data_IF_760519484149
#
_entry.id   IF_760519484149
#
_cell.length_a   1.000
_cell.length_b   1.000
_cell.length_c   1.000
_cell.angle_alpha   90.00
_cell.angle_beta   90.00
_cell.angle_gamma   90.00
#
_symmetry.space_group_name_H-M   'P 1'
#
loop_
_entity.id
_entity.type
_entity.pdbx_description
1 polymer ?
#
# COMPACT_ATOMS: atom_id res chain seq x y z
N UNK A 1 9.16 13.12 -4.36
CA UNK A 1 9.12 12.00 -3.00
C UNK A 1 9.84 11.44 -2.40
N UNK A 2 10.92 11.04 -1.58
CA UNK A 2 11.27 9.69 -1.14
C UNK A 2 10.11 9.06 -0.84
N UNK A 3 10.51 7.44 -1.07
CA UNK A 3 9.55 6.93 -0.43
C UNK A 3 9.60 6.54 1.38
N UNK A 4 8.61 6.83 2.28
CA UNK A 4 8.56 6.36 3.83
C UNK A 4 9.56 5.24 3.89
N UNK A 5 10.52 5.40 5.01
CA UNK A 5 11.56 4.70 5.30
C UNK A 5 10.90 3.36 5.55
N UNK A 6 11.90 2.43 5.48
CA UNK A 6 11.42 0.96 5.14
C UNK A 6 11.36 0.41 6.77
N UNK A 7 12.11 1.32 7.83
CA UNK A 7 12.66 0.26 8.98
C UNK A 7 12.05 0.80 10.12
N UNK A 8 11.08 2.17 9.37
CA UNK A 8 10.22 2.90 10.86
C UNK A 8 9.07 2.53 11.02
N UNK A 9 8.55 1.24 10.24
CA UNK A 9 7.12 0.74 10.55
C UNK A 9 7.20 -0.63 10.08
N UNK A 10 6.61 -1.51 11.42
CA UNK A 10 6.16 -3.06 11.07
C UNK A 10 4.72 -3.21 11.31
N UNK A 11 4.21 -4.86 11.10
CA UNK A 11 3.32 -4.99 11.07
C UNK A 11 3.59 -6.47 11.67
N UNK A 12 3.06 -6.29 13.45
CA UNK A 12 3.60 -7.59 14.64
C UNK A 12 3.10 -8.57 14.29
N UNK A 13 1.32 -8.42 14.10
CA UNK A 13 0.66 -9.12 13.44
C UNK A 13 -0.16 -9.10 12.28
N UNK A 14 -0.18 -10.46 11.52
CA UNK A 14 -0.82 -10.25 10.24
C UNK A 14 -2.52 -11.46 10.03
N UNK A 15 -2.33 -11.61 11.14
CA UNK A 15 -4.32 -12.08 11.34
C UNK A 15 -4.52 -11.07 12.54
N UNK A 16 -5.98 -11.04 12.91
CA UNK A 16 -6.63 -10.74 14.23
C UNK A 16 -6.24 -10.93 15.35
N UNK A 17 -6.28 -10.49 16.29
CA UNK A 17 -5.77 -8.77 16.62
C UNK A 17 -4.67 -8.40 15.91
N UNK A 18 -4.88 -7.32 14.58
CA UNK A 18 -3.93 -6.85 13.99
C UNK A 18 -3.28 -5.52 14.71
N UNK A 19 -1.84 -5.59 14.23
CA UNK A 19 -1.03 -4.56 15.68
C UNK A 19 -0.03 -4.10 14.30
N UNK A 20 0.19 -2.38 14.74
CA UNK A 20 1.05 -2.08 13.78
C UNK A 20 2.29 -0.80 14.38
N UNK A 21 2.94 -1.18 14.34
CA UNK A 21 4.40 -0.65 15.31
C UNK A 21 4.53 0.25 14.48
N UNK A 22 5.30 1.40 14.91
CA UNK A 22 6.19 2.04 14.29
C UNK A 22 7.15 3.03 15.38
N UNK A 23 8.27 3.41 14.87
CA UNK A 23 9.20 3.71 16.17
C UNK A 23 9.42 5.60 15.87
N UNK A 24 9.08 5.75 17.14
CA UNK A 24 8.66 7.40 17.77
C UNK A 24 9.93 7.58 18.22
N UNK A 25 11.24 8.09 17.23
CA UNK A 25 12.05 9.18 17.72
C UNK A 25 11.68 10.57 18.21
N UNK A 26 11.78 11.22 19.68
CA UNK A 26 11.52 11.99 19.72
C UNK A 26 12.30 13.37 18.87
N UNK A 27 13.38 13.25 18.47
CA UNK A 27 13.84 14.60 17.40
C UNK A 27 14.00 14.03 16.06
N UNK A 28 12.68 13.23 15.48
CA UNK A 28 12.60 13.57 14.25
C UNK A 28 11.37 13.78 13.92
N UNK A 29 10.95 14.99 13.52
CA UNK A 29 9.99 15.77 13.37
C UNK A 29 9.01 15.17 12.50
N UNK A 30 9.24 14.03 12.29
CA UNK A 30 8.46 12.73 11.42
C UNK A 30 7.47 12.16 12.19
N UNK A 31 7.53 12.22 13.17
CA UNK A 31 6.77 11.17 14.16
C UNK A 31 5.05 11.10 13.92
N UNK A 32 4.80 12.24 14.16
CA UNK A 32 3.06 12.58 13.11
C UNK A 32 2.77 11.69 12.04
N UNK A 33 3.26 11.69 10.98
CA UNK A 33 3.43 11.13 10.20
C UNK A 33 3.44 9.81 9.84
N UNK A 34 4.36 8.93 11.10
CA UNK A 34 4.50 7.74 10.97
C UNK A 34 3.35 7.08 11.93
N UNK A 35 3.12 7.67 13.10
CA UNK A 35 1.69 7.50 13.55
C UNK A 35 0.73 7.65 12.54
N UNK A 36 0.43 8.37 11.74
CA UNK A 36 -0.77 8.67 10.62
C UNK A 36 -0.90 7.07 9.75
N UNK A 37 0.48 6.84 9.08
CA UNK A 37 1.11 6.18 8.46
C UNK A 37 0.61 4.97 8.85
N UNK A 38 0.85 4.12 10.52
CA UNK A 38 0.69 3.18 11.00
C UNK A 38 -0.96 2.95 11.62
N UNK A 39 -1.81 3.74 11.80
CA UNK A 39 -2.96 4.07 11.55
C UNK A 39 -3.83 3.60 11.06
N UNK A 40 -3.28 4.41 9.28
CA UNK A 40 -4.03 4.11 8.04
C UNK A 40 -4.14 2.96 7.62
N UNK A 41 -2.65 2.32 7.68
CA UNK A 41 -2.93 0.82 7.69
C UNK A 41 -3.27 -0.46 8.45
N UNK A 42 -3.51 0.04 9.53
CA UNK A 42 -4.07 -0.85 10.60
C UNK A 42 -5.51 -0.68 10.18
N UNK A 43 -6.20 0.34 9.91
CA UNK A 43 -7.41 0.73 9.38
C UNK A 43 -7.58 -0.09 7.88
N UNK A 44 -6.82 0.08 7.13
CA UNK A 44 -7.10 -1.38 5.50
C UNK A 44 -6.65 -2.85 6.23
N UNK A 45 -5.48 -3.31 7.27
CA UNK A 45 -5.82 -4.89 7.58
C UNK A 45 -6.97 -4.47 7.88
N UNK A 46 -7.45 -4.02 8.93
CA UNK A 46 -9.17 -4.35 9.55
C UNK A 46 -10.23 -3.88 8.67
N UNK A 47 -9.93 -3.93 7.65
CA UNK A 47 -10.85 -4.24 6.10
C UNK A 47 -10.69 -4.73 5.40
N UNK A 48 -9.41 -5.99 5.59
CA UNK A 48 -8.89 -6.65 4.32
C UNK A 48 -8.50 -6.09 3.53
N UNK A 49 -8.26 -4.81 3.15
CA UNK A 49 -8.37 -4.14 2.20
C UNK A 49 -6.56 -4.01 1.76
N UNK A 50 -5.56 -4.38 2.87
CA UNK A 50 -3.74 -3.93 2.83
C UNK A 50 -3.57 -5.25 1.97
N UNK A 51 -3.65 -4.69 0.26
CA UNK A 51 -3.20 -6.49 -0.69
C UNK A 51 -3.20 -5.49 -1.79
N UNK A 52 -2.44 -5.96 -3.04
CA UNK A 52 -1.79 -5.58 -4.02
C UNK A 52 -3.45 -5.68 -5.49
N UNK A 53 -3.78 -5.01 -5.93
CA UNK A 53 -4.60 -5.27 -6.69
C UNK A 53 -4.80 -5.50 -7.83
N UNK A 54 -3.55 -6.07 -8.40
CA UNK A 54 -3.19 -6.72 -9.59
C UNK A 54 -2.64 -8.25 -8.98
N UNK A 55 -1.71 -8.55 -8.37
CA UNK A 55 -1.08 -10.07 -7.99
C UNK A 55 -2.44 -10.43 -6.85
N UNK A 56 -3.07 -10.12 -6.07
CA UNK A 56 -3.54 -10.31 -5.17
C UNK A 56 -3.01 -10.30 -3.17
N UNK A 57 -1.23 -10.56 -3.65
CA UNK A 57 -0.22 -10.67 -2.51
C UNK A 57 -0.61 -9.76 -1.39
N UNK A 58 -0.27 -10.06 -0.48
CA UNK A 58 -0.17 -8.63 0.82
C UNK A 58 0.60 -7.58 0.24
N UNK A 59 0.38 -6.15 0.69
CA UNK A 59 1.00 -5.27 0.68
C UNK A 59 2.26 -5.29 1.56
N UNK A 60 3.53 -5.03 1.61
CA UNK A 60 4.70 -4.89 2.26
C UNK A 60 4.14 -3.80 3.17
N UNK A 61 5.02 -3.65 3.97
CA UNK A 61 4.78 -2.51 5.48
C UNK A 61 5.19 -1.43 5.10
N UNK A 62 6.64 -1.57 4.49
CA UNK A 62 7.04 -0.55 3.82
C UNK A 62 6.64 0.07 2.65
N UNK A 63 5.86 -0.02 2.16
CA UNK A 63 5.05 0.28 1.22
C UNK A 63 3.90 1.87 1.96
N UNK A 64 3.75 2.68 1.49
CA UNK A 64 2.96 4.15 1.33
C UNK A 64 1.42 3.22 1.85
N UNK A 65 1.09 3.83 2.99
CA UNK A 65 -0.64 3.73 3.47
C UNK A 65 -2.00 3.62 2.18
N UNK A 66 -1.37 5.08 1.03
CA UNK A 66 -2.36 4.70 0.00
C UNK A 66 -1.56 3.49 -1.24
N UNK A 67 -0.58 2.99 -1.04
CA UNK A 67 -0.26 2.36 -2.05
C UNK A 67 -1.32 0.99 -2.84
N UNK A 68 -2.01 0.86 -3.44
CA UNK A 68 -2.66 -0.24 -4.07
C UNK A 68 -1.94 -1.15 -4.69
N UNK A 69 -0.81 -1.35 -4.96
CA UNK A 69 0.29 -2.39 -5.43
C UNK A 69 1.19 -2.87 -4.85
N UNK A 70 2.23 -3.78 -4.65
CA UNK A 70 3.33 -4.62 -3.83
C UNK A 70 4.52 -3.83 -5.05
N UNK A 71 4.66 -3.98 -5.99
CA UNK A 71 6.09 -3.53 -6.65
C UNK A 71 5.50 -2.33 -7.85
N UNK A 72 6.74 -2.11 -8.56
CA UNK A 72 7.00 -1.41 -9.71
C UNK A 72 5.76 -2.17 -10.98
N UNK A 73 6.22 -3.69 -10.85
CA UNK A 73 6.07 -4.17 -12.02
C UNK A 73 4.61 -4.15 -11.89
N UNK A 74 3.71 -5.02 -10.60
CA UNK A 74 2.53 -5.30 -10.50
C UNK A 74 1.51 -3.88 -11.00
N UNK A 75 2.07 -2.77 -10.91
CA UNK A 75 1.72 -1.31 -10.88
C UNK A 75 1.67 -0.92 -12.39
N UNK A 76 2.70 -1.20 -13.13
CA UNK A 76 3.36 -1.25 -14.76
C UNK A 76 2.40 -2.18 -15.34
N UNK A 77 1.87 -3.30 -15.05
CA UNK A 77 1.10 -4.20 -15.65
C UNK A 77 -0.53 -3.93 -15.57
N UNK A 78 -1.11 -3.52 -14.43
CA UNK A 78 -2.23 -2.65 -14.06
C UNK A 78 -2.63 -1.65 -14.96
N UNK A 79 -1.32 -0.53 -15.53
CA UNK A 79 -1.52 0.26 -16.20
C UNK A 79 -1.34 -0.21 -18.09
N UNK A 80 -1.09 -1.19 -18.59
CA UNK A 80 -0.92 -1.66 -19.40
C UNK A 80 -2.46 -2.56 -19.67
N UNK A 81 -2.79 -3.02 -18.62
CA UNK A 81 -4.14 -3.35 -18.87
C UNK A 81 -5.13 -2.41 -19.00
N UNK A 82 -4.90 -1.26 -18.03
CA UNK A 82 -6.43 -0.57 -18.46
C UNK A 82 -6.24 0.77 -19.87
N UNK A 83 -4.83 -0.28 -20.43
CA UNK A 83 -4.95 0.69 -21.52
C UNK A 83 -5.50 -0.29 -22.51
N UNK A 84 -5.09 -1.46 -22.82
CA UNK A 84 -5.74 -2.45 -24.00
C UNK A 84 -7.49 -2.41 -23.25
N UNK A 85 -8.13 -2.35 -21.84
CA UNK A 85 -9.53 -2.55 -22.10
C UNK A 85 -9.72 -1.17 -22.64
N UNK A 86 -9.19 -0.03 -22.72
CA UNK A 86 -10.00 0.87 -22.81
C UNK A 86 -9.65 1.18 -24.49
N UNK A 87 -8.56 0.55 -25.26
CA UNK A 87 -8.75 0.02 -26.62
C UNK A 87 -9.76 -0.71 -26.85
N UNK A 88 -9.99 -1.62 -26.35
CA UNK A 88 -11.31 -3.12 -26.26
C UNK A 88 -12.34 -2.53 -26.45
N UNK A 89 -12.36 -1.23 -25.57
CA UNK A 89 -14.14 -1.27 -25.13
C UNK A 89 -14.49 0.40 -26.27
N UNK A 90 -12.97 0.79 -26.82
CA UNK A 90 -13.03 1.74 -28.06
C UNK A 90 -13.41 1.26 -29.14
N UNK A 91 -12.80 0.00 -29.65
CA UNK A 91 -13.58 -0.51 -30.55
C UNK A 91 -14.68 -1.43 -30.53
N UNK A 92 -15.08 -1.72 -29.71
CA UNK A 92 -16.49 -2.26 -29.72
C UNK A 92 -17.63 -1.85 -30.08
N UNK A 93 -17.14 -0.09 -29.70
CA UNK A 93 -18.19 0.87 -29.86
C UNK A 93 -18.68 1.23 -31.30
N UNK A 94 -17.44 0.82 -31.96
CA UNK A 94 -17.32 1.00 -33.32
C UNK A 94 -17.75 0.48 -34.35
#
# INVERSE_FOLDING_TARGET
>A
MPGPDPHELWIENHEPPYRVCHQAYFWTGNNGNRQARAVTILRRLARHDWYCRWCGDPLPDWRRADARYCCEGCRKRAARNRRVEREVWANDWR
#
